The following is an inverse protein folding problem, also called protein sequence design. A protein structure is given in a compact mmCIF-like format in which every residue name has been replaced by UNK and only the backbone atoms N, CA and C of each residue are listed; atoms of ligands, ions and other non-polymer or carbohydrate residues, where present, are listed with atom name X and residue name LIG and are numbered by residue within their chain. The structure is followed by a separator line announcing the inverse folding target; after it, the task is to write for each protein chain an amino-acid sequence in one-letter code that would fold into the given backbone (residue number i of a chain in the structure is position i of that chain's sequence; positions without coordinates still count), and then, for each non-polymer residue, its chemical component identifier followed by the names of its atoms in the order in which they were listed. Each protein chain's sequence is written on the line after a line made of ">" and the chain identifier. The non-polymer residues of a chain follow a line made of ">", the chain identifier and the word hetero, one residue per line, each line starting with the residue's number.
data_IF_671397700591
#
_entry.id   IF_671397700591
#
_cell.length_a   1.000
_cell.length_b   1.000
_cell.length_c   1.000
_cell.angle_alpha   90.00
_cell.angle_beta   90.00
_cell.angle_gamma   90.00
#
_symmetry.space_group_name_H-M   'P 1'
#
loop_
_entity.id
_entity.type
_entity.pdbx_description
1 polymer ?
#
# COMPACT_ATOMS: atom_id res chain seq x y z
N UNK A 1 27.04 -33.35 36.44
CA UNK A 1 27.99 -32.41 35.63
C UNK A 1 28.20 -32.21 34.23
N UNK A 2 28.87 -31.50 33.75
CA UNK A 2 27.44 -30.95 32.91
C UNK A 2 28.57 -30.62 31.20
N UNK A 3 27.80 -30.76 30.41
CA UNK A 3 28.28 -30.21 29.26
C UNK A 3 27.02 -29.13 28.51
N UNK A 4 26.95 -27.41 28.42
CA UNK A 4 26.22 -27.00 27.78
C UNK A 4 26.62 -26.57 26.41
N UNK A 5 25.92 -26.14 25.79
CA UNK A 5 26.11 -25.08 24.05
C UNK A 5 24.50 -24.74 24.77
N UNK A 6 24.28 -23.37 24.82
CA UNK A 6 24.46 -22.22 24.42
C UNK A 6 24.20 -21.86 22.85
N UNK A 7 22.82 -21.31 22.17
CA UNK A 7 22.44 -20.63 21.82
C UNK A 7 22.80 -20.91 19.95
N UNK A 8 21.55 -21.23 19.49
CA UNK A 8 21.42 -20.28 18.07
C UNK A 8 19.65 -20.36 17.51
N UNK A 9 19.66 -18.97 17.82
CA UNK A 9 17.78 -18.82 17.05
C UNK A 9 17.88 -19.47 15.26
N UNK A 10 16.67 -19.79 15.30
CA UNK A 10 16.68 -20.30 13.66
C UNK A 10 16.61 -18.58 13.40
N UNK A 11 17.35 -18.76 12.35
CA UNK A 11 17.27 -17.35 11.13
C UNK A 11 16.02 -18.04 10.37
N UNK A 12 15.04 -17.31 10.72
CA UNK A 12 14.36 -17.31 9.64
C UNK A 12 14.61 -16.03 8.37
N UNK A 13 15.01 -16.00 7.75
CA UNK A 13 15.27 -15.88 6.30
C UNK A 13 14.26 -16.01 5.58
N UNK A 14 13.11 -14.97 5.74
CA UNK A 14 11.56 -14.89 4.69
C UNK A 14 12.19 -14.35 3.51
N UNK A 15 13.07 -15.33 2.72
CA UNK A 15 13.57 -15.19 1.51
C UNK A 15 12.28 -15.37 0.74
N UNK A 16 11.57 -14.79 0.17
CA UNK A 16 10.43 -15.37 -0.87
C UNK A 16 11.08 -15.06 -2.44
N UNK A 17 10.98 -15.98 -3.08
CA UNK A 17 11.83 -16.57 -4.27
C UNK A 17 10.66 -16.96 -5.18
N UNK A 18 10.05 -16.47 -6.09
CA UNK A 18 9.35 -17.01 -7.55
C UNK A 18 9.46 -15.84 -8.78
N UNK A 19 9.91 -16.68 -9.66
CA UNK A 19 9.92 -16.51 -11.14
C UNK A 19 9.98 -15.34 -11.51
N UNK A 20 11.17 -14.34 -11.12
CA UNK A 20 11.57 -12.80 -11.49
C UNK A 20 11.04 -12.14 -10.99
N UNK A 21 10.46 -11.98 -10.54
CA UNK A 21 10.44 -10.92 -9.05
C UNK A 21 10.66 -11.21 -7.90
N UNK A 22 11.77 -10.39 -7.06
CA UNK A 22 12.31 -11.01 -5.76
C UNK A 22 11.73 -9.89 -4.81
N UNK A 23 11.17 -10.73 -3.87
CA UNK A 23 10.82 -9.54 -2.54
C UNK A 23 12.23 -10.23 -1.71
N UNK A 24 13.28 -9.24 -1.72
CA UNK A 24 14.28 -9.78 -0.58
C UNK A 24 13.69 -8.71 0.83
N UNK A 25 13.60 -9.22 1.34
CA UNK A 25 13.28 -9.16 2.96
C UNK A 25 14.46 -9.06 3.87
N UNK A 26 15.44 -7.78 3.93
CA UNK A 26 16.73 -7.81 4.31
C UNK A 26 15.97 -7.94 5.99
N UNK A 27 16.54 -8.43 6.59
CA UNK A 27 16.18 -8.36 8.25
C UNK A 27 17.23 -9.03 8.62
N UNK A 28 18.48 -8.58 9.40
CA UNK A 28 19.73 -8.22 10.27
C UNK A 28 18.98 -8.42 11.77
N UNK A 29 18.04 -9.20 12.37
CA UNK A 29 17.73 -9.27 13.69
C UNK A 29 17.11 -8.52 14.58
N UNK A 30 16.28 -7.91 14.24
CA UNK A 30 15.41 -6.59 15.24
C UNK A 30 13.74 -6.61 15.39
N UNK A 31 13.56 -6.28 16.24
CA UNK A 31 12.03 -5.90 17.19
C UNK A 31 11.04 -4.98 15.86
N UNK A 32 9.83 -5.97 15.82
CA UNK A 32 8.61 -5.09 15.18
C UNK A 32 8.24 -3.82 15.21
N UNK A 33 9.34 -3.07 16.07
CA UNK A 33 9.26 -1.27 16.61
C UNK A 33 10.14 -0.66 15.78
N UNK A 34 11.05 -1.20 14.89
CA UNK A 34 11.91 -0.39 14.69
C UNK A 34 11.61 0.27 13.12
N UNK A 35 12.46 1.33 12.71
CA UNK A 35 12.54 1.50 11.47
C UNK A 35 13.58 1.23 10.73
N UNK A 36 12.59 0.73 9.02
CA UNK A 36 13.24 -0.25 8.48
C UNK A 36 12.76 0.23 6.87
N UNK A 37 14.17 -0.04 5.95
CA UNK A 37 14.06 0.22 4.25
C UNK A 37 13.53 -1.49 3.72
N UNK A 38 12.93 -1.03 3.38
CA UNK A 38 12.28 -2.39 2.26
C UNK A 38 12.36 -1.83 0.90
N UNK A 39 12.44 -2.95 0.03
CA UNK A 39 12.97 -3.13 -1.79
C UNK A 39 12.06 -3.79 -2.23
N UNK A 40 10.93 -3.78 -2.84
CA UNK A 40 10.23 -4.05 -3.74
C UNK A 40 10.19 -3.86 -5.08
N UNK A 41 10.51 -5.32 -5.82
CA UNK A 41 10.65 -5.29 -7.15
C UNK A 41 9.82 -5.92 -8.06
N UNK A 42 9.01 -5.18 -9.43
CA UNK A 42 8.32 -5.06 -10.20
C UNK A 42 9.20 -5.26 -11.00
N UNK A 43 8.75 -6.63 -11.77
CA UNK A 43 9.78 -6.66 -13.38
C UNK A 43 11.75 -6.60 -13.23
N UNK A 44 11.76 -6.75 -14.01
CA UNK A 44 13.69 -6.87 -13.60
C UNK A 44 14.09 -5.45 -13.63
N UNK A 45 13.04 -4.59 -13.84
CA UNK A 45 13.78 -3.17 -13.77
C UNK A 45 12.95 -1.51 -12.94
N UNK A 46 11.73 -2.32 -12.31
CA UNK A 46 10.99 -1.60 -11.90
C UNK A 46 11.35 -1.64 -10.40
N UNK A 47 11.90 -1.03 -9.49
CA UNK A 47 12.39 -1.17 -7.51
C UNK A 47 11.48 -0.22 -7.61
N UNK A 48 10.64 -0.43 -6.70
CA UNK A 48 10.77 0.59 -5.55
C UNK A 48 11.09 0.42 -4.12
N UNK A 49 11.58 1.47 -3.12
CA UNK A 49 12.07 1.60 -1.58
C UNK A 49 11.13 2.32 -1.04
N UNK A 50 10.52 1.36 -0.09
CA UNK A 50 9.54 1.59 1.00
C UNK A 50 10.10 2.15 2.43
N UNK A 51 10.14 2.96 3.34
CA UNK A 51 9.99 3.09 4.46
C UNK A 51 9.32 2.55 5.53
N UNK A 52 9.59 1.52 6.46
CA UNK A 52 8.65 1.14 7.77
C UNK A 52 8.87 2.27 8.72
N UNK A 53 8.41 3.63 9.13
CA UNK A 53 8.38 4.55 10.00
C UNK A 53 8.32 4.15 11.70
N UNK A 54 8.34 4.29 12.41
CA UNK A 54 8.27 3.95 13.75
C UNK A 54 6.54 4.83 13.95
N UNK A 55 6.04 3.55 14.57
CA UNK A 55 4.41 3.22 14.80
C UNK A 55 3.85 3.05 13.61
N UNK A 56 4.30 3.20 12.22
CA UNK A 56 3.82 2.57 11.21
C UNK A 56 3.81 1.13 11.25
N UNK A 57 2.60 0.69 11.23
CA UNK A 57 2.17 -1.27 11.13
C UNK A 57 2.68 -1.67 9.72
N UNK A 58 3.18 -2.88 9.66
CA UNK A 58 4.04 -3.58 8.32
C UNK A 58 3.08 -3.31 7.43
N UNK A 59 1.91 -4.11 7.66
CA UNK A 59 0.66 -4.55 6.66
C UNK A 59 0.50 -3.30 5.69
N UNK A 60 0.57 -2.18 6.59
CA UNK A 60 0.25 -0.48 5.90
C UNK A 60 1.32 -0.45 4.72
N UNK A 61 2.57 -0.79 4.79
CA UNK A 61 4.08 -0.96 4.21
C UNK A 61 3.44 -1.74 2.89
N UNK A 62 3.20 -3.10 3.27
CA UNK A 62 2.84 -3.69 2.04
C UNK A 62 1.46 -3.61 1.18
N UNK A 63 0.49 -2.45 1.78
CA UNK A 63 -0.84 -2.04 0.93
C UNK A 63 0.07 -1.25 0.34
N UNK A 64 1.08 -0.66 0.46
CA UNK A 64 1.58 0.83 -0.45
C UNK A 64 2.26 0.12 -1.49
N UNK A 65 3.63 -0.92 -1.11
CA UNK A 65 3.77 -1.82 -2.15
C UNK A 65 2.44 -2.71 -3.07
N UNK A 66 1.67 -3.21 -3.21
CA UNK A 66 0.33 -3.65 -3.80
C UNK A 66 -0.51 -2.74 -4.44
N UNK A 67 -0.06 -1.33 -3.74
CA UNK A 67 -1.36 -0.18 -4.55
C UNK A 67 -0.26 0.09 -6.00
N UNK A 68 1.33 0.29 -5.21
CA UNK A 68 1.64 0.56 -6.48
C UNK A 68 2.03 -0.12 -7.49
N UNK A 69 1.81 -1.80 -7.19
CA UNK A 69 1.71 -3.01 -8.28
C UNK A 69 0.17 -2.83 -8.96
N UNK A 70 -0.20 -2.17 -8.48
CA UNK A 70 -1.68 -2.07 -9.37
C UNK A 70 -2.15 -1.19 -10.34
N UNK A 71 -0.93 -0.05 -10.18
CA UNK A 71 -1.10 1.18 -10.84
C UNK A 71 0.05 1.68 -11.66
N UNK A 72 1.28 0.99 -11.15
CA UNK A 72 2.35 0.98 -12.00
C UNK A 72 2.43 1.57 -13.45
N UNK A 73 1.60 0.61 -14.69
CA UNK A 73 1.73 0.55 -15.58
C UNK A 73 -0.10 1.45 -16.44
N UNK A 74 -0.59 1.82 -15.21
CA UNK A 74 -1.51 3.13 -15.71
C UNK A 74 -1.24 4.52 -15.46
N UNK A 75 -0.08 4.57 -14.30
CA UNK A 75 0.20 6.09 -14.13
C UNK A 75 1.46 6.11 -14.14
N UNK A 76 2.29 7.15 -14.72
CA UNK A 76 3.09 7.20 -14.72
C UNK A 76 3.96 8.44 -13.29
N UNK A 77 5.14 8.13 -13.08
CA UNK A 77 5.67 9.20 -11.84
C UNK A 77 5.18 8.72 -10.89
N UNK A 78 4.58 7.66 -10.29
CA UNK A 78 3.97 6.86 -9.24
C UNK A 78 4.88 7.73 -7.95
N UNK A 79 4.56 8.33 -6.56
CA UNK A 79 5.80 9.07 -5.95
C UNK A 79 5.18 8.16 -4.57
N UNK A 80 6.07 7.88 -3.85
CA UNK A 80 5.83 6.90 -2.88
C UNK A 80 5.95 8.17 -1.47
N UNK A 81 4.53 8.12 -0.34
CA UNK A 81 5.36 9.20 0.39
C UNK A 81 5.27 10.56 0.26
N UNK A 82 4.66 11.31 -0.63
CA UNK A 82 5.38 12.53 -1.74
C UNK A 82 4.97 13.79 -0.56
N UNK A 83 5.78 14.60 -0.47
CA UNK A 83 5.57 15.67 0.71
C UNK A 83 5.18 16.63 -0.05
N UNK A 84 3.90 17.16 0.21
CA UNK A 84 2.89 18.23 -0.36
C UNK A 84 2.91 18.99 0.52
N UNK A 85 2.50 20.54 0.00
CA UNK A 85 1.97 21.50 0.86
C UNK A 85 0.52 21.70 1.26
N UNK A 86 -0.29 20.66 1.21
CA UNK A 86 -1.34 20.66 1.56
C UNK A 86 -1.81 19.96 3.20
N UNK A 87 -3.09 20.17 3.48
CA UNK A 87 -3.69 19.65 5.07
C UNK A 87 -2.99 17.90 5.22
N UNK A 88 -3.32 17.34 4.12
CA UNK A 88 -3.41 16.07 4.17
C UNK A 88 -2.51 15.10 2.95
N UNK A 89 -1.85 14.29 3.17
CA UNK A 89 -0.56 13.47 2.64
C UNK A 89 -1.42 12.39 1.77
N UNK A 90 -0.72 12.08 0.83
CA UNK A 90 -1.15 10.66 0.29
C UNK A 90 -0.45 9.70 0.76
N UNK A 91 -0.49 8.42 0.61
CA UNK A 91 0.23 7.35 0.99
C UNK A 91 1.20 7.06 -0.82
N UNK A 92 0.14 7.12 -1.74
CA UNK A 92 1.25 7.99 -3.20
C UNK A 92 0.37 8.43 -3.71
N UNK A 93 1.08 9.25 -4.79
CA UNK A 93 0.49 10.34 -5.41
C UNK A 93 0.94 9.45 -7.16
N UNK A 94 0.41 9.92 -8.15
CA UNK A 94 0.66 10.17 -9.09
C UNK A 94 0.29 11.50 -9.95
N UNK A 95 1.11 12.57 -10.68
CA UNK A 95 0.92 13.48 -11.57
C UNK A 95 0.79 13.64 -12.78
N UNK A 96 0.35 14.75 -13.39
CA UNK A 96 0.37 14.60 -14.77
C UNK A 96 1.38 15.55 -15.49
N UNK A 97 1.31 15.95 -16.80
CA UNK A 97 2.44 16.63 -17.35
C UNK A 97 2.48 18.02 -16.92
N UNK A 98 1.58 18.78 -16.37
CA UNK A 98 1.30 19.68 -15.66
C UNK A 98 1.67 19.89 -14.21
N UNK A 99 2.10 18.89 -13.63
CA UNK A 99 2.55 18.77 -12.19
C UNK A 99 1.08 18.85 -11.06
N UNK A 100 0.10 18.36 -11.61
CA UNK A 100 -1.28 18.32 -10.83
C UNK A 100 -1.32 17.16 -10.41
N UNK A 101 -2.22 16.53 -9.27
CA UNK A 101 -2.42 15.32 -8.49
C UNK A 101 -3.19 14.47 -9.82
N UNK A 102 -3.04 13.14 -10.83
CA UNK A 102 -3.95 12.92 -11.55
C UNK A 102 -4.50 11.20 -10.74
N UNK A 103 -3.53 10.81 -9.84
CA UNK A 103 -3.69 9.35 -8.67
C UNK A 103 -3.16 10.32 -7.45
N UNK A 104 -4.64 9.54 -6.45
CA UNK A 104 -4.26 9.84 -4.91
C UNK A 104 -4.82 8.44 -4.54
N UNK A 105 -3.45 8.36 -3.58
CA UNK A 105 -3.79 6.72 -2.99
C UNK A 105 -3.58 6.83 -1.24
N UNK A 106 -5.09 6.68 -0.52
CA UNK A 106 -4.29 6.06 0.55
C UNK A 106 -4.40 4.87 1.26
N UNK A 107 -3.72 4.05 2.18
CA UNK A 107 -3.31 3.03 2.02
C UNK A 107 -3.96 3.00 3.71
N UNK A 108 -4.40 1.45 3.98
CA UNK A 108 -4.54 1.19 5.79
C UNK A 108 -6.22 1.36 6.01
N UNK A 109 -6.24 2.09 6.97
CA UNK A 109 -7.73 2.55 7.96
C UNK A 109 -8.10 3.43 7.39
N UNK A 110 -9.90 3.62 6.50
CA UNK A 110 -10.60 4.65 5.96
C UNK A 110 -10.69 5.91 6.74
N UNK A 111 -9.43 6.80 6.30
CA UNK A 111 -10.48 8.27 6.58
C UNK A 111 -10.86 8.80 6.05
N UNK A 112 -12.22 9.10 6.19
CA UNK A 112 -13.34 9.92 5.29
C UNK A 112 -13.00 10.97 4.77
N UNK A 113 -12.46 11.54 6.31
CA UNK A 113 -12.26 13.07 5.87
C UNK A 113 -11.19 13.32 5.06
N UNK A 114 -9.65 12.54 5.33
CA UNK A 114 -8.61 12.50 4.26
C UNK A 114 -9.17 12.45 2.87
N UNK A 115 -9.81 11.42 2.91
CA UNK A 115 -10.77 10.86 1.14
C UNK A 115 -10.81 12.05 1.25
N UNK A 116 -12.00 12.86 1.76
CA UNK A 116 -13.00 13.86 1.10
C UNK A 116 -12.41 15.03 1.05
N UNK A 117 -11.31 15.55 1.63
CA UNK A 117 -10.30 16.36 1.46
C UNK A 117 -9.80 16.30 -0.68
N UNK A 118 -9.05 15.18 -0.25
CA UNK A 118 -8.43 14.57 -1.54
C UNK A 118 -9.58 15.09 -2.58
N UNK A 119 -10.71 14.63 -2.87
CA UNK A 119 -11.86 14.66 -3.57
C UNK A 119 -12.24 16.04 -3.86
N UNK A 120 -12.09 17.00 -2.83
CA UNK A 120 -12.47 18.58 -2.64
C UNK A 120 -11.45 19.64 -3.36
N UNK A 121 -10.31 19.18 -2.99
CA UNK A 121 -9.18 20.04 -3.09
C UNK A 121 -8.05 19.73 -3.98
N UNK A 122 -8.05 18.68 -4.70
CA UNK A 122 -6.96 18.18 -5.50
C UNK A 122 -7.98 17.97 -6.97
N UNK A 123 -7.63 18.01 -8.25
CA UNK A 123 -7.61 17.33 -9.57
C UNK A 123 -7.56 15.77 -9.89
N UNK A 124 -7.59 14.74 -8.55
CA UNK A 124 -7.14 13.80 -8.98
C UNK A 124 -8.30 12.80 -9.90
N UNK A 125 -7.65 12.17 -11.10
CA UNK A 125 -8.77 11.88 -11.69
C UNK A 125 -9.08 10.10 -10.79
N UNK A 126 -8.46 9.90 -10.25
CA UNK A 126 -8.90 8.75 -9.42
C UNK A 126 -8.49 9.22 -7.92
N UNK A 127 -9.04 8.80 -6.95
CA UNK A 127 -8.59 9.19 -5.57
C UNK A 127 -9.18 7.66 -4.58
N UNK A 128 -7.69 6.94 -4.78
CA UNK A 128 -8.18 5.23 -4.03
C UNK A 128 -7.88 5.07 -2.76
N UNK A 129 -8.34 4.34 -1.92
CA UNK A 129 -8.63 3.89 -0.67
C UNK A 129 -8.33 2.49 -0.78
N UNK A 130 -6.67 1.58 -0.18
CA UNK A 130 -6.54 0.53 -0.21
C UNK A 130 -6.56 0.09 1.46
N UNK A 131 -6.91 -0.99 1.30
CA UNK A 131 -7.02 -2.05 2.47
C UNK A 131 -7.07 -3.00 2.37
N UNK A 132 -7.60 -3.77 3.87
CA UNK A 132 -7.25 -5.15 4.27
C UNK A 132 -8.32 -5.79 5.18
N UNK A 133 -8.63 -6.65 4.79
CA UNK A 133 -9.84 -7.51 6.03
C UNK A 133 -10.75 -7.10 5.97
N UNK A 134 -11.61 -5.98 5.41
CA UNK A 134 -12.45 -5.26 5.74
C UNK A 134 -13.61 -5.96 4.98
N UNK A 135 -15.10 -5.62 5.15
CA UNK A 135 -15.61 -6.07 4.47
C UNK A 135 -15.92 -4.43 3.73
N UNK A 136 -16.31 -5.02 2.64
CA UNK A 136 -15.99 -3.64 1.43
C UNK A 136 -17.59 -2.73 1.45
N UNK A 137 -18.10 -3.13 2.12
CA UNK A 137 -19.69 -3.06 1.44
C UNK A 137 -19.59 -2.20 2.77
N UNK A 138 -19.13 -2.60 3.74
CA UNK A 138 -19.71 -1.66 5.48
C UNK A 138 -18.53 -0.33 4.59
N UNK A 139 -17.40 -1.01 4.46
CA UNK A 139 -16.64 0.69 3.93
C UNK A 139 -17.21 1.42 3.40
N UNK A 140 -17.85 1.25 2.30
CA UNK A 140 -18.61 1.98 0.80
C UNK A 140 -19.91 2.75 2.05
N UNK A 141 -20.37 1.85 2.63
CA UNK A 141 -21.76 2.71 3.35
C UNK A 141 -21.32 3.55 4.45
N UNK A 142 -19.78 3.29 4.88
CA UNK A 142 -19.65 4.51 6.27
C UNK A 142 -19.20 5.28 5.18
N UNK A 143 -18.43 5.40 4.09
CA UNK A 143 -17.83 6.45 3.06
C UNK A 143 -19.09 7.55 2.88
N UNK A 144 -20.35 6.56 2.17
CA UNK A 144 -21.29 7.45 1.47
C UNK A 144 -22.43 8.37 2.55
N UNK A 145 -22.00 7.90 3.80
CA UNK A 145 -22.74 8.79 4.78
C UNK A 145 -21.55 10.32 4.92
N UNK A 146 -20.18 9.83 4.96
CA UNK A 146 -19.99 11.13 5.37
C UNK A 146 -18.85 11.63 4.56
N UNK A 147 -19.06 11.42 3.17
CA UNK A 147 -18.71 11.88 1.66
C UNK A 147 -19.54 11.96 0.87
N UNK A 148 -20.07 13.39 0.18
CA UNK A 148 -21.09 13.89 -0.02
C UNK A 148 -20.69 13.39 -1.58
N UNK A 149 -21.82 12.87 -2.14
CA UNK A 149 -21.98 11.72 -3.51
C UNK A 149 -21.45 12.97 -4.68
N UNK A 150 -21.58 13.72 -4.79
CA UNK A 150 -20.70 14.96 -5.42
C UNK A 150 -19.72 15.18 -5.93
N UNK A 151 -18.95 14.21 -4.65
CA UNK A 151 -17.50 14.57 -4.73
C UNK A 151 -16.87 13.18 -5.46
N UNK A 152 -17.50 12.25 -4.67
CA UNK A 152 -17.33 10.26 -4.46
C UNK A 152 -17.34 10.47 -6.36
N UNK A 153 -18.49 11.00 -7.08
CA UNK A 153 -18.63 9.62 -8.18
C UNK A 153 -18.13 10.07 -9.26
N UNK A 154 -17.57 8.52 -9.49
CA UNK A 154 -16.57 8.32 -10.65
C UNK A 154 -15.14 8.60 -10.38
N UNK A 155 -15.10 9.14 -9.01
CA UNK A 155 -13.31 9.70 -8.57
C UNK A 155 -12.86 8.15 -7.39
N UNK A 156 -13.82 7.99 -7.12
CA UNK A 156 -13.84 7.79 -5.90
C UNK A 156 -13.34 6.27 -5.66
N UNK A 157 -12.14 4.98 -5.52
CA UNK A 157 -12.41 3.76 -5.46
C UNK A 157 -11.86 3.19 -4.25
N UNK A 158 -12.47 2.09 -4.32
CA UNK A 158 -12.24 1.49 -2.43
C UNK A 158 -11.11 -0.32 -3.14
N UNK A 159 -10.23 -0.92 -2.76
CA UNK A 159 -10.08 -1.70 -3.11
C UNK A 159 -9.54 -2.13 -1.52
N UNK A 160 -10.31 -3.52 -1.17
CA UNK A 160 -9.87 -4.37 -0.39
C UNK A 160 -8.74 -5.71 -0.59
N UNK A 161 -8.09 -5.83 0.14
CA UNK A 161 -7.37 -7.38 0.16
C UNK A 161 -8.21 -8.16 0.98
N UNK A 162 -7.85 -9.61 0.37
CA UNK A 162 -8.96 -10.16 1.33
C UNK A 162 -8.52 -11.68 1.84
N UNK A 163 -6.80 -11.25 1.75
CA UNK A 163 -5.80 -12.26 2.26
C UNK A 163 -5.33 -11.81 3.68
N UNK A 164 -4.52 -12.39 4.25
CA UNK A 164 -3.54 -12.24 5.53
C UNK A 164 -2.66 -11.48 4.73
N UNK A 165 -2.06 -10.47 4.64
CA UNK A 165 -0.90 -9.66 3.84
C UNK A 165 0.66 -10.63 3.90
N UNK A 166 0.35 -11.21 5.68
CA UNK A 166 2.05 -11.86 6.17
C UNK A 166 1.85 -12.93 5.06
N UNK A 167 0.82 -14.00 4.43
CA UNK A 167 0.67 -14.69 3.12
C UNK A 167 1.20 -14.20 1.98
N UNK A 168 1.41 -13.20 1.80
CA UNK A 168 1.64 -12.46 0.08
C UNK A 168 3.02 -13.28 0.03
N UNK A 169 3.10 -14.55 -0.97
CA UNK A 169 4.01 -15.21 -1.77
C UNK A 169 3.67 -15.32 -2.92
N UNK A 170 3.16 -13.73 -3.78
CA UNK A 170 2.83 -13.78 -5.30
C UNK A 170 3.79 -12.99 -5.76
N UNK A 171 4.46 -13.31 -7.12
CA UNK A 171 4.75 -12.55 -8.16
C UNK A 171 4.13 -10.93 -7.80
N UNK A 172 4.35 -9.60 -7.28
CA UNK A 172 3.31 -8.29 -7.90
C UNK A 172 3.16 -8.04 -9.09
N UNK A 173 3.53 -8.70 -9.99
CA UNK A 173 3.25 -8.52 -11.39
C UNK A 173 1.81 -9.48 -12.14
N UNK A 174 1.57 -10.41 -11.07
CA UNK A 174 0.35 -10.78 -11.13
C UNK A 174 -0.03 -11.29 -9.61
N UNK A 175 -1.04 -10.18 -9.51
CA UNK A 175 -2.19 -10.03 -8.40
C UNK A 175 -3.28 -10.80 -8.82
N UNK A 176 -3.39 -11.70 -8.29
CA UNK A 176 -4.34 -12.70 -8.47
C UNK A 176 -5.92 -11.98 -8.58
N UNK A 177 -7.06 -12.25 -9.45
CA UNK A 177 -8.09 -11.33 -9.31
C UNK A 177 -9.01 -11.81 -8.30
N UNK A 178 -8.62 -12.63 -7.23
CA UNK A 178 -9.42 -13.29 -6.45
C UNK A 178 -8.77 -12.63 -5.07
N UNK A 179 -7.48 -11.85 -4.85
CA UNK A 179 -6.60 -11.48 -3.76
C UNK A 179 -7.32 -10.03 -3.28
N UNK A 180 -8.08 -9.40 -4.05
CA UNK A 180 -8.72 -8.17 -3.09
C UNK A 180 -10.71 -8.24 -4.03
N UNK A 181 -10.96 -7.48 -3.33
CA UNK A 181 -12.76 -6.47 -3.90
C UNK A 181 -11.77 -4.98 -3.95
N UNK A 182 -12.71 -4.52 -5.38
CA UNK A 182 -13.02 -3.39 -5.75
C UNK A 182 -14.17 -2.91 -5.94
N UNK A 183 -14.24 -1.95 -5.54
CA UNK A 183 -15.63 -1.13 -5.38
C UNK A 183 -15.15 0.66 -6.12
N UNK A 184 -16.25 1.12 -7.31
CA UNK A 184 -16.06 2.48 -8.04
C UNK A 184 -17.37 3.07 -7.47
N UNK A 185 -17.29 4.31 -6.85
CA UNK A 185 -18.42 5.74 -6.43
C UNK A 185 -19.22 5.88 -7.74
#
# INVERSE_FOLDING_TARGET
>A
MPISFSGNLAVRELGLVYNGAMMQLEDPQGSLNQERKFRFYLESKNQITLFKRKGVPFDHVILKALAYALYWKEFDDIRLDPHLSLKFQPDLLAVDLAGEPSLWIQCGKADAAHLEYALKHTRAREVVLVTQGTDIDQIVHELRKKIHYRYSTSRLKVISFCLPLDEFVYDPLEIPKGCYKAFDF
#
